data_IF_993917026084
#
_entry.id   IF_993917026084
#
_cell.length_a   1.000
_cell.length_b   1.000
_cell.length_c   1.000
_cell.angle_alpha   90.00
_cell.angle_beta   90.00
_cell.angle_gamma   90.00
#
_symmetry.space_group_name_H-M   'P 1'
#
loop_
_entity.id
_entity.type
_entity.pdbx_description
1 polymer ?
#
# COMPACT_ATOMS: atom_id res chain seq x y z
N UNK A 1 -16.38 -7.29 1.34
CA UNK A 1 -16.14 -6.27 1.35
C UNK A 1 -16.38 -5.00 0.53
N UNK A 2 -16.82 -3.78 0.52
CA UNK A 2 -17.17 -2.47 0.40
C UNK A 2 -16.09 -1.89 -0.66
N UNK A 3 -16.09 -1.61 -2.26
CA UNK A 3 -15.63 -0.72 -3.33
C UNK A 3 -14.83 0.02 -2.62
N UNK A 4 -15.20 0.98 -1.62
CA UNK A 4 -14.69 2.13 -0.49
C UNK A 4 -13.12 1.68 0.23
N UNK A 5 -13.52 0.44 0.84
CA UNK A 5 -12.29 -0.03 1.75
C UNK A 5 -11.04 -0.09 0.65
N UNK A 6 -11.20 -0.95 -0.16
CA UNK A 6 -9.92 -1.21 -1.47
C UNK A 6 -9.55 0.61 -2.05
N UNK A 7 -10.33 1.07 -2.14
CA UNK A 7 -10.40 2.52 -2.45
C UNK A 7 -9.28 3.21 -1.29
N UNK A 8 -9.83 3.43 0.04
CA UNK A 8 -8.75 3.69 0.75
C UNK A 8 -7.58 3.22 1.26
N UNK A 9 -7.68 1.86 1.18
CA UNK A 9 -6.44 1.09 1.02
C UNK A 9 -5.64 1.23 0.01
N UNK A 10 -5.95 1.85 -1.35
CA UNK A 10 -5.09 1.94 -2.39
C UNK A 10 -4.86 3.26 -1.91
N UNK A 11 -5.09 4.47 -1.71
CA UNK A 11 -4.50 5.75 -1.13
C UNK A 11 -3.88 5.72 0.22
N UNK A 12 -3.90 4.76 1.01
CA UNK A 12 -2.78 4.69 2.08
C UNK A 12 -1.27 4.06 1.26
N UNK A 13 -1.60 3.41 0.51
CA UNK A 13 -0.27 2.79 -0.05
C UNK A 13 0.49 4.33 -0.93
N UNK A 14 -0.08 5.55 -1.19
CA UNK A 14 0.51 6.05 -1.94
C UNK A 14 0.82 7.36 -0.55
N UNK A 15 1.03 6.76 0.70
CA UNK A 15 1.80 7.58 1.95
C UNK A 15 3.28 7.97 1.33
N UNK A 16 4.33 6.46 0.98
CA UNK A 16 5.73 7.25 0.92
C UNK A 16 5.92 8.43 -0.51
N UNK A 17 4.74 9.08 -1.32
CA UNK A 17 4.59 9.19 -2.38
C UNK A 17 4.59 11.05 -1.36
N UNK A 18 3.87 11.02 -0.62
CA UNK A 18 3.39 12.15 0.49
C UNK A 18 4.72 12.61 1.31
N UNK A 19 5.39 11.42 2.20
CA UNK A 19 6.47 11.77 2.41
C UNK A 19 7.94 11.94 1.55
N UNK A 20 7.67 11.66 0.13
CA UNK A 20 8.95 12.06 -0.94
C UNK A 20 8.87 13.45 -1.16
N UNK A 21 7.81 14.01 -1.72
CA UNK A 21 7.23 15.15 -1.99
C UNK A 21 7.75 16.22 -0.80
N UNK A 22 7.07 15.90 0.73
CA UNK A 22 7.22 16.65 1.83
C UNK A 22 8.82 16.75 2.09
N UNK A 23 9.56 15.65 1.89
CA UNK A 23 11.04 15.91 1.67
C UNK A 23 11.36 16.78 0.99
N UNK A 24 11.16 17.06 -0.66
CA UNK A 24 11.33 17.85 -1.74
C UNK A 24 11.04 19.19 -1.45
N UNK A 25 9.98 19.44 -0.86
CA UNK A 25 9.31 20.92 -0.29
C UNK A 25 10.29 21.72 1.03
N UNK A 26 10.69 20.19 1.68
CA UNK A 26 11.18 20.80 2.70
C UNK A 26 12.54 21.20 2.53
N UNK A 27 13.42 20.15 1.27
CA UNK A 27 14.69 20.96 1.06
C UNK A 27 14.91 22.15 0.24
N UNK A 28 13.27 22.00 -0.70
CA UNK A 28 13.65 23.66 -1.47
C UNK A 28 13.42 24.57 -0.42
N UNK A 29 12.40 24.84 0.49
CA UNK A 29 12.24 25.64 1.61
C UNK A 29 13.99 26.06 2.16
N UNK A 30 14.56 25.33 2.58
CA UNK A 30 15.45 25.21 3.37
C UNK A 30 16.86 25.72 2.18
N UNK A 31 17.04 25.38 0.75
CA UNK A 31 18.22 25.64 0.28
C UNK A 31 18.16 26.00 -1.02
N UNK A 32 16.93 26.29 -1.70
CA UNK A 32 16.93 26.23 -2.67
C UNK A 32 15.83 27.74 -3.27
N UNK A 33 14.79 27.75 -2.04
CA UNK A 33 13.75 29.01 -2.58
C UNK A 33 13.09 29.20 -3.50
N UNK A 34 12.78 28.21 -4.64
CA UNK A 34 12.97 28.38 -5.68
C UNK A 34 10.77 28.36 -5.74
N UNK A 35 10.15 27.66 -4.69
CA UNK A 35 9.01 28.11 -4.57
C UNK A 35 8.66 29.19 -3.56
N UNK A 36 7.70 29.80 -3.84
CA UNK A 36 6.98 30.93 -3.26
C UNK A 36 6.44 30.47 -1.94
N UNK A 37 5.94 29.14 -1.56
CA UNK A 37 4.48 28.13 -1.01
C UNK A 37 5.53 26.88 -0.30
N UNK A 38 6.78 26.83 -0.81
CA UNK A 38 7.12 25.18 -0.76
C UNK A 38 7.21 24.96 1.22
N UNK A 39 7.18 25.83 2.16
CA UNK A 39 6.51 25.38 3.34
C UNK A 39 5.15 24.69 3.51
N UNK A 40 4.16 25.43 3.05
CA UNK A 40 2.77 25.35 3.17
C UNK A 40 2.50 24.12 2.65
N UNK A 41 3.54 23.84 1.40
CA UNK A 41 3.13 22.25 0.28
C UNK A 41 3.65 21.50 0.91
N UNK A 42 4.78 21.52 2.10
CA UNK A 42 5.19 20.89 3.02
C UNK A 42 4.61 20.41 3.50
N UNK A 43 4.06 21.39 4.79
CA UNK A 43 3.25 21.03 5.72
C UNK A 43 1.73 20.64 5.59
N UNK A 44 1.05 20.65 4.02
CA UNK A 44 0.38 19.96 3.58
C UNK A 44 0.65 18.25 3.35
N UNK A 45 1.90 17.95 2.53
CA UNK A 45 2.49 16.57 2.44
C UNK A 45 2.39 15.73 3.45
N UNK A 46 2.58 16.78 4.51
CA UNK A 46 3.34 15.85 6.10
C UNK A 46 2.06 15.51 6.58
N UNK A 47 0.64 16.68 6.82
CA UNK A 47 -0.39 16.31 6.74
C UNK A 47 -0.96 15.00 6.39
N UNK A 48 -1.02 15.12 5.27
CA UNK A 48 -1.60 14.02 4.86
C UNK A 48 -1.15 12.65 4.33
N UNK A 49 0.24 12.59 4.88
CA UNK A 49 0.86 11.24 5.55
C UNK A 49 0.70 10.98 6.78
N UNK A 50 0.65 11.57 7.66
CA UNK A 50 0.04 11.51 9.11
C UNK A 50 -0.73 10.86 8.58
N UNK A 51 -2.13 11.15 8.30
CA UNK A 51 -3.90 10.72 8.01
C UNK A 51 -4.17 9.39 7.40
N UNK A 52 -2.85 9.49 6.31
CA UNK A 52 -2.85 8.16 6.04
C UNK A 52 -2.11 7.27 6.72
N UNK A 53 -1.54 7.51 7.69
CA UNK A 53 -0.71 6.48 8.37
C UNK A 53 -1.88 6.15 9.66
N UNK A 54 -2.44 7.08 10.14
CA UNK A 54 -3.32 7.09 10.95
C UNK A 54 -4.45 6.05 10.54
N UNK A 55 -4.87 6.27 9.37
CA UNK A 55 -6.19 5.58 8.31
C UNK A 55 -5.86 4.05 8.33
N UNK A 56 -4.29 3.59 8.20
CA UNK A 56 -3.58 2.67 8.23
C UNK A 56 -3.92 1.81 9.14
N UNK A 57 -3.10 2.46 10.88
CA UNK A 57 -3.34 1.60 12.10
C UNK A 57 -5.00 1.73 12.17
N UNK A 58 -5.78 2.14 11.68
CA UNK A 58 -7.04 2.59 12.08
C UNK A 58 -7.90 0.88 11.07
N UNK A 59 -7.76 0.81 10.10
CA UNK A 59 -7.90 -0.51 9.14
C UNK A 59 -7.53 -1.74 9.46
N UNK A 60 -5.82 -1.36 9.83
CA UNK A 60 -5.30 -2.85 9.86
C UNK A 60 -6.12 -3.63 11.59
N UNK A 61 -5.86 -2.58 12.53
CA UNK A 61 -6.45 -3.06 14.00
C UNK A 61 -8.03 -3.34 13.98
N UNK A 62 -8.93 -2.50 12.73
CA UNK A 62 -10.43 -2.95 12.59
C UNK A 62 -10.45 -4.28 11.92
N UNK A 63 -9.58 -4.86 11.18
CA UNK A 63 -9.66 -5.68 10.09
C UNK A 63 -9.57 -7.23 10.75
N UNK A 64 -8.22 -6.88 11.95
CA UNK A 64 -7.68 -7.69 12.64
C UNK A 64 -8.82 -8.29 14.25
N UNK A 65 -9.32 -7.49 14.09
CA UNK A 65 -10.49 -7.25 15.38
C UNK A 65 -11.85 -8.20 14.72
N UNK A 66 -12.03 -7.78 13.95
CA UNK A 66 -13.68 -7.52 13.36
C UNK A 66 -13.79 -8.70 12.01
N UNK A 67 -12.92 -8.79 11.59
CA UNK A 67 -13.20 -10.00 10.40
C UNK A 67 -13.17 -11.36 10.73
N UNK A 68 -14.11 -12.29 10.32
CA UNK A 68 -14.01 -14.06 10.39
C UNK A 68 -12.65 -14.39 9.84
N UNK A 69 -11.87 -15.23 10.82
CA UNK A 69 -10.86 -15.94 10.20
C UNK A 69 -11.29 -16.99 9.78
N UNK A 70 -10.28 -17.53 8.80
CA UNK A 70 -10.66 -18.72 8.04
C UNK A 70 -9.31 -19.11 7.60
N UNK A 71 -9.63 -20.95 8.00
CA UNK A 71 -8.09 -21.87 8.10
C UNK A 71 -8.34 -22.44 6.73
N UNK A 72 -7.14 -22.43 5.91
CA UNK A 72 -6.72 -23.57 4.70
C UNK A 72 -5.25 -23.97 4.41
N UNK A 73 -5.34 -24.55 4.18
CA UNK A 73 -3.75 -24.93 3.61
C UNK A 73 -3.11 -24.78 2.71
N UNK A 74 -2.03 -24.10 2.73
CA UNK A 74 -0.67 -23.53 1.23
C UNK A 74 -0.31 -24.63 0.83
N UNK A 75 -0.51 -25.12 -0.31
CA UNK A 75 0.20 -25.95 -1.31
C UNK A 75 1.36 -25.77 -2.08
N UNK A 76 1.02 -24.49 -2.39
CA UNK A 76 2.46 -23.76 -3.33
C UNK A 76 2.53 -21.99 -2.97
N UNK A 77 3.77 -22.01 -2.71
CA UNK A 77 3.88 -20.17 -2.56
C UNK A 77 5.17 -19.91 -3.42
N UNK A 78 5.01 -18.44 -4.30
CA UNK A 78 5.45 -17.94 -4.68
C UNK A 78 5.75 -16.42 -4.34
N UNK A 79 7.32 -15.70 -4.15
CA UNK A 79 7.67 -14.76 -3.71
C UNK A 79 7.02 -13.49 -4.62
N UNK A 80 6.51 -12.20 -4.81
CA UNK A 80 5.97 -11.44 -5.03
C UNK A 80 7.07 -10.34 -5.30
N UNK A 81 8.74 -10.38 -4.12
CA UNK A 81 9.04 -9.12 -3.72
C UNK A 81 9.20 -8.35 -4.87
N UNK A 82 9.63 -8.78 -6.43
CA UNK A 82 10.27 -8.12 -6.98
C UNK A 82 9.13 -7.42 -8.06
N UNK A 83 7.83 -7.45 -8.11
CA UNK A 83 6.53 -7.28 -8.70
C UNK A 83 6.58 -6.00 -7.88
N UNK A 84 6.24 -6.24 -6.52
CA UNK A 84 5.59 -5.34 -5.58
C UNK A 84 7.09 -3.99 -5.39
N UNK A 85 8.49 -4.44 -5.78
CA UNK A 85 9.61 -3.16 -5.74
C UNK A 85 9.07 -2.87 -6.97
N UNK A 86 9.55 -3.14 -8.28
CA UNK A 86 9.26 -2.49 -9.33
C UNK A 86 7.93 -1.82 -9.47
N UNK A 87 6.72 -2.55 -8.56
CA UNK A 87 5.81 -1.39 -8.85
C UNK A 87 5.54 -0.08 -8.08
N UNK A 88 6.64 -0.39 -7.08
CA UNK A 88 7.40 1.03 -5.95
C UNK A 88 8.14 2.20 -6.63
N UNK A 89 8.72 1.16 -7.52
CA UNK A 89 9.93 2.20 -7.92
C UNK A 89 8.64 2.99 -9.25
N UNK A 90 7.60 2.42 -9.95
CA UNK A 90 7.22 3.03 -10.72
C UNK A 90 6.00 4.22 -10.51
N UNK A 91 5.72 4.05 -9.58
CA UNK A 91 4.73 5.32 -8.74
C UNK A 91 5.95 6.69 -8.25
N UNK A 92 6.74 5.82 -7.65
CA UNK A 92 8.02 7.10 -7.63
C UNK A 92 8.84 7.80 -8.19
N UNK A 93 9.02 6.73 -9.86
CA UNK A 93 9.71 7.49 -10.71
C UNK A 93 10.11 9.05 -11.19
N UNK A 94 7.90 9.26 -11.10
CA UNK A 94 7.93 10.65 -11.99
C UNK A 94 8.69 11.56 -10.87
N UNK A 95 8.77 11.84 -9.33
CA UNK A 95 9.30 12.29 -7.89
C UNK A 95 10.84 12.56 -8.22
N UNK A 96 11.52 11.99 -8.54
CA UNK A 96 13.08 11.89 -9.19
C UNK A 96 13.33 13.06 -10.19
N UNK A 97 11.97 13.18 -11.03
CA UNK A 97 12.76 13.47 -12.44
C UNK A 97 12.11 14.81 -12.71
N UNK A 98 11.21 14.79 -11.52
CA UNK A 98 10.17 16.35 -12.20
C UNK A 98 10.83 17.75 -11.83
N UNK A 99 11.05 19.18 -12.31
CA UNK A 99 11.43 20.64 -11.95
C UNK A 99 9.84 20.88 -11.51
N UNK A 100 9.61 21.04 -10.63
CA UNK A 100 7.89 21.56 -10.12
C UNK A 100 7.87 22.76 -10.80
N UNK A 101 8.64 23.50 -11.73
CA UNK A 101 8.34 24.66 -12.07
C UNK A 101 8.22 25.15 -13.12
N UNK A 102 8.23 23.78 -13.87
CA UNK A 102 7.80 23.49 -15.27
C UNK A 102 6.59 22.85 -15.47
N UNK A 103 5.96 22.16 -13.99
CA UNK A 103 4.93 21.56 -14.38
C UNK A 103 3.92 22.68 -14.35
N UNK A 104 3.30 21.67 -15.59
CA UNK A 104 1.84 22.59 -16.02
C UNK A 104 0.51 21.63 -14.70
N UNK A 105 0.13 22.68 -13.68
CA UNK A 105 -0.81 22.18 -12.47
C UNK A 105 -2.02 21.95 -13.14
N UNK A 106 -2.83 21.93 -14.86
CA UNK A 106 -3.86 21.96 -14.74
C UNK A 106 -3.86 20.58 -15.93
N UNK A 107 -2.64 19.83 -17.00
CA UNK A 107 -2.30 18.52 -16.99
C UNK A 107 -2.19 17.92 -15.66
N UNK A 108 -1.33 18.42 -14.66
CA UNK A 108 -1.40 17.53 -13.25
C UNK A 108 -2.29 16.90 -12.93
N UNK A 109 -3.93 18.07 -12.41
CA UNK A 109 -4.88 17.93 -12.31
C UNK A 109 -5.25 16.78 -12.83
N UNK A 110 -5.86 16.94 -14.18
CA UNK A 110 -6.00 15.83 -14.93
C UNK A 110 -5.69 14.72 -15.16
N UNK A 111 -4.49 14.32 -14.56
CA UNK A 111 -3.56 13.34 -14.52
C UNK A 111 -4.19 12.44 -13.16
N UNK A 112 -3.93 13.31 -12.31
CA UNK A 112 -4.45 12.67 -10.78
C UNK A 112 -5.74 12.14 -11.11
N UNK A 113 -7.24 13.03 -11.69
CA UNK A 113 -8.63 12.92 -11.86
C UNK A 113 -8.48 11.70 -12.70
N UNK A 114 -7.91 11.26 -13.59
CA UNK A 114 -7.77 10.02 -14.30
C UNK A 114 -7.15 8.74 -13.40
N UNK A 115 -6.20 8.91 -12.76
CA UNK A 115 -5.58 7.58 -11.73
C UNK A 115 -7.02 7.36 -10.87
N UNK A 116 -7.24 8.47 -10.06
CA UNK A 116 -8.40 8.26 -9.18
C UNK A 116 -9.74 7.41 -9.81
N UNK A 117 -10.04 7.69 -11.26
CA UNK A 117 -10.74 6.74 -11.84
C UNK A 117 -10.59 5.61 -12.01
N UNK A 118 -9.55 5.45 -12.45
CA UNK A 118 -8.92 4.29 -13.00
C UNK A 118 -9.10 3.45 -11.46
N UNK A 119 -8.70 3.74 -10.10
CA UNK A 119 -8.13 2.81 -9.26
C UNK A 119 -9.75 2.75 -8.81
N UNK A 120 -10.53 3.64 -9.19
CA UNK A 120 -12.33 3.48 -8.84
C UNK A 120 -13.04 2.39 -10.04
N UNK A 121 -12.24 1.92 -11.07
CA UNK A 121 -13.06 1.37 -11.81
C UNK A 121 -12.13 -0.06 -12.17
N UNK A 122 -10.89 0.13 -12.06
CA UNK A 122 -10.71 -1.13 -11.97
C UNK A 122 -10.54 -2.00 -10.91
N UNK A 123 -10.58 -3.56 -10.24
CA UNK A 123 -9.94 -4.00 -9.56
C UNK A 123 -8.61 -4.25 -8.64
N UNK A 124 -7.82 -3.17 -9.34
CA UNK A 124 -6.36 -2.80 -9.31
C UNK A 124 -6.06 -2.70 -7.50
N UNK A 125 -5.67 -3.51 -6.59
CA UNK A 125 -5.20 -3.25 -5.06
C UNK A 125 -3.98 -2.62 -5.08
N UNK A 126 -3.29 -1.23 -5.10
CA UNK A 126 -2.15 -0.72 -5.08
C UNK A 126 -0.74 -1.84 -3.83
N UNK A 127 0.26 -2.32 -3.77
CA UNK A 127 0.62 -3.25 -2.82
C UNK A 127 1.27 -2.03 -1.54
N UNK A 128 0.78 -1.90 -0.87
CA UNK A 128 1.30 -0.89 0.88
C UNK A 128 2.13 -1.29 1.12
N UNK A 129 3.40 -0.17 0.77
CA UNK A 129 5.16 -0.08 1.53
C UNK A 129 4.63 -0.08 3.09
N UNK A 130 3.07 0.59 3.78
CA UNK A 130 3.17 0.42 5.59
C UNK A 130 3.57 -1.35 6.19
N UNK A 131 3.19 -1.90 5.05
CA UNK A 131 2.82 -3.41 5.34
C UNK A 131 4.71 -3.61 5.42
N UNK A 132 5.43 -3.34 4.81
CA UNK A 132 6.69 -3.90 4.06
C UNK A 132 7.61 -3.53 5.49
N UNK A 133 7.42 -2.40 5.83
CA UNK A 133 7.59 -1.42 7.19
C UNK A 133 7.45 -2.16 8.19
N UNK A 134 6.64 -2.74 8.52
CA UNK A 134 5.98 -3.66 9.19
C UNK A 134 6.28 -5.18 9.62
N UNK A 135 6.95 -5.15 8.27
CA UNK A 135 7.06 -6.74 8.10
C UNK A 135 7.09 -7.87 7.93
N UNK A 136 5.88 -7.39 6.73
CA UNK A 136 4.64 -8.39 6.04
C UNK A 136 5.63 -8.36 4.60
N UNK A 137 5.48 -9.38 3.99
CA UNK A 137 5.65 -9.59 2.29
C UNK A 137 4.61 -10.42 1.91
N UNK A 138 4.54 -9.76 0.34
CA UNK A 138 3.50 -10.56 -0.05
C UNK A 138 3.98 -12.20 -1.12
N UNK A 139 2.87 -13.26 -1.19
CA UNK A 139 3.07 -13.83 -1.60
C UNK A 139 1.93 -14.13 -2.92
N UNK A 140 2.02 -15.02 -3.27
CA UNK A 140 1.27 -15.72 -4.38
C UNK A 140 1.22 -16.91 -3.59
N UNK A 141 -0.33 -17.51 -3.33
CA UNK A 141 -0.58 -19.22 -2.80
C UNK A 141 -1.05 -19.43 -3.66
N UNK A 142 -0.54 -21.12 -3.70
CA UNK A 142 -2.24 -21.89 -4.24
C UNK A 142 -2.47 -22.98 -3.15
N UNK A 143 -3.74 -22.66 -2.58
CA UNK A 143 -4.51 -23.19 -2.07
C UNK A 143 -4.94 -24.91 -2.13
N UNK A 144 -4.86 -25.58 -1.35
CA UNK A 144 -5.43 -26.58 -1.53
C UNK A 144 -6.63 -27.03 -2.46
N UNK A 145 -7.20 -26.20 -2.53
CA UNK A 145 -8.63 -26.00 -3.47
C UNK A 145 -8.34 -25.69 -5.35
N UNK A 146 -6.64 -25.66 -5.15
CA UNK A 146 -6.58 -25.58 -6.51
C UNK A 146 -6.73 -24.06 -6.69
N UNK A 147 -7.28 -23.20 -6.31
CA UNK A 147 -7.41 -21.40 -6.16
C UNK A 147 -6.13 -21.19 -5.67
N UNK A 148 -5.91 -19.75 -6.72
CA UNK A 148 -4.65 -18.93 -6.43
C UNK A 148 -4.87 -17.77 -5.69
N UNK A 149 -4.50 -17.10 -4.58
CA UNK A 149 -4.37 -15.98 -3.59
C UNK A 149 -3.38 -15.29 -3.78
N UNK A 150 -3.55 -14.03 -3.15
CA UNK A 150 -2.26 -13.24 -2.48
C UNK A 150 -2.16 -13.35 -1.41
N UNK A 151 -1.18 -13.40 -0.33
CA UNK A 151 -0.98 -13.59 0.34
C UNK A 151 -0.73 -12.66 1.36
N UNK A 152 -0.14 -11.94 2.30
CA UNK A 152 0.26 -10.82 2.96
C UNK A 152 0.32 -11.52 4.43
N UNK A 153 1.38 -11.86 4.60
CA UNK A 153 2.42 -12.56 5.92
C UNK A 153 3.93 -12.41 6.42
N UNK A 154 3.91 -12.26 7.75
CA UNK A 154 5.53 -11.82 8.12
C UNK A 154 6.23 -13.26 8.25
N UNK A 155 5.52 -14.15 7.46
CA UNK A 155 6.03 -15.85 8.11
C UNK A 155 7.35 -16.20 6.85
N UNK A 156 8.64 -16.98 7.15
CA UNK A 156 9.38 -16.34 5.81
C UNK A 156 9.48 -17.58 5.12
N UNK A 157 8.95 -18.72 6.00
CA UNK A 157 8.70 -20.13 5.94
C UNK A 157 7.29 -20.92 5.56
N UNK A 158 7.12 -21.91 4.83
CA UNK A 158 6.09 -22.61 4.81
C UNK A 158 6.20 -23.96 4.94
N UNK A 159 5.52 -24.97 5.57
CA UNK A 159 5.52 -25.91 4.69
C UNK A 159 4.38 -26.25 4.14
N UNK A 160 4.46 -27.47 2.76
CA UNK A 160 3.57 -27.97 2.45
C UNK A 160 1.82 -28.46 3.52
N UNK A 161 1.32 -28.25 2.94
CA UNK A 161 -0.22 -28.43 3.80
C UNK A 161 0.05 -27.96 5.55
N UNK A 162 0.48 -26.23 5.43
CA UNK A 162 0.67 -25.83 6.64
C UNK A 162 -0.87 -25.19 7.02
N UNK A 163 -1.78 -25.30 8.04
CA UNK A 163 -2.92 -24.85 7.90
C UNK A 163 -2.72 -24.03 9.01
N UNK A 164 -3.11 -22.34 8.54
CA UNK A 164 -2.80 -21.25 8.87
C UNK A 164 -4.42 -20.36 8.79
N UNK A 165 -4.54 -19.34 9.90
CA UNK A 165 -5.43 -18.67 10.14
C UNK A 165 -5.12 -17.41 9.52
N UNK A 166 -6.45 -17.09 8.52
CA UNK A 166 -6.38 -16.05 7.65
C UNK A 166 -7.44 -14.78 7.60
N UNK A 167 -7.33 -13.69 7.03
CA UNK A 167 -8.63 -12.52 7.13
C UNK A 167 -8.36 -12.40 5.82
N UNK A 168 -9.18 -12.58 4.92
CA UNK A 168 -9.39 -12.12 3.79
C UNK A 168 -9.88 -10.32 3.76
N UNK A 169 -9.04 -10.12 3.10
CA UNK A 169 -9.01 -7.91 3.35
C UNK A 169 -9.72 -7.95 1.86
N UNK A 170 -9.15 -8.57 0.91
CA UNK A 170 -10.10 -7.81 -0.97
C UNK A 170 -9.76 -8.58 -1.84
N UNK A 171 -10.80 -9.12 -2.69
CA UNK A 171 -10.50 -9.99 -3.73
C UNK A 171 -9.70 -11.17 -4.16
N UNK A 172 -9.40 -12.18 -3.20
CA UNK A 172 -8.56 -13.13 -2.94
C UNK A 172 -7.22 -12.35 -2.62
N UNK A 173 -7.20 -11.73 -1.91
CA UNK A 173 -5.76 -10.94 -1.11
C UNK A 173 -6.57 -11.47 0.89
N UNK A 174 -5.51 -12.13 1.22
CA UNK A 174 -5.55 -12.65 2.18
C UNK A 174 -4.34 -11.53 3.38
N UNK A 175 -4.62 -11.58 4.68
CA UNK A 175 -3.92 -11.25 5.29
C UNK A 175 -3.22 -12.82 6.98
N UNK A 176 -2.55 -13.08 6.61
CA UNK A 176 -1.84 -13.89 7.96
C UNK A 176 -2.59 -13.33 9.43
N UNK A 177 -3.18 -13.95 10.10
CA UNK A 177 -3.36 -13.30 11.21
C UNK A 177 -3.16 -14.55 12.14
N UNK A 178 -1.87 -14.59 13.47
CA UNK A 178 -1.41 -15.21 14.42
C UNK A 178 -3.17 -15.81 15.54
N UNK A 179 -3.11 -17.20 15.56
CA UNK A 179 -4.22 -17.54 16.31
C UNK A 179 -3.88 -17.14 18.25
N UNK A 180 -4.72 -16.30 18.91
CA UNK A 180 -4.19 -16.50 20.45
C UNK A 180 -3.59 -16.99 21.12
N UNK A 181 -3.15 -18.33 20.72
CA UNK A 181 -2.97 -19.57 21.41
C UNK A 181 -1.59 -19.74 20.91
N UNK A 182 -1.02 -19.38 19.91
CA UNK A 182 0.40 -19.38 19.68
C UNK A 182 1.13 -18.54 20.37
N UNK A 183 1.76 -18.74 21.54
CA UNK A 183 2.68 -17.82 22.46
C UNK A 183 3.95 -18.81 22.12
#
# INVERSE_FOLDING_TARGET
MSKVMKFIWSCISLTPLFIVLGLVFLADWLWKQTFSYSEVCFIICLSIAIVLILLFVLIMTFIIKHLDKISFGIEEIENKDDTVASGMLTYLLPLVTISFAEINWVAFGGLIIVMVILLFITRIVLFNPLLYFLGYKYYSIKAESGVKYTLITKAKKFKKGECKSFVELFDNLYLEVKDKDDK
#
